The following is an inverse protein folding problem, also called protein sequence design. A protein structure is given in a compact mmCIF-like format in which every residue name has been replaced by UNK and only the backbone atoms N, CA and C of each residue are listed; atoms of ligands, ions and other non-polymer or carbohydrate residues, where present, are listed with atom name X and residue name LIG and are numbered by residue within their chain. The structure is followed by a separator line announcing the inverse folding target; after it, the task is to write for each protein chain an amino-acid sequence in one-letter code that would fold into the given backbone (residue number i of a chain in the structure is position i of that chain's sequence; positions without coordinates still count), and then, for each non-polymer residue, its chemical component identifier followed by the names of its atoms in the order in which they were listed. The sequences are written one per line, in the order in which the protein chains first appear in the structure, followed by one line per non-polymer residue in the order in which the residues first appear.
data_IF_577622898867
#
_entry.id   IF_577622898867
#
_cell.length_a   1.000
_cell.length_b   1.000
_cell.length_c   1.000
_cell.angle_alpha   90.00
_cell.angle_beta   90.00
_cell.angle_gamma   90.00
#
_symmetry.space_group_name_H-M   'P 1'
#
loop_
_entity.id
_entity.type
_entity.pdbx_description
1 polymer ?
#
# COMPACT_ATOMS: atom_id res chain seq x y z
N UNK A 1 -8.49 -21.05 7.01
CA UNK A 1 -9.01 -19.80 5.86
C UNK A 1 -9.76 -18.59 6.85
N UNK A 2 -8.75 -17.21 7.15
CA UNK A 2 -9.20 -15.98 7.59
C UNK A 2 -9.88 -14.85 5.77
N UNK A 3 -10.79 -14.68 5.85
CA UNK A 3 -11.17 -14.22 4.40
C UNK A 3 -11.74 -12.51 5.11
N UNK A 4 -11.45 -11.57 4.45
CA UNK A 4 -11.83 -10.36 4.40
C UNK A 4 -12.76 -9.86 3.44
N UNK A 5 -13.91 -9.23 3.48
CA UNK A 5 -14.77 -8.58 2.06
C UNK A 5 -14.96 -7.04 2.77
N UNK A 6 -14.77 -6.24 2.25
CA UNK A 6 -15.00 -4.96 2.22
C UNK A 6 -15.59 -4.58 0.82
N UNK A 7 -16.64 -3.63 0.69
CA UNK A 7 -16.49 -2.67 -0.08
C UNK A 7 -17.79 -1.30 -0.31
N UNK A 8 -16.57 -0.75 -1.10
CA UNK A 8 -16.92 1.04 -1.15
C UNK A 8 -17.49 1.10 -2.11
N UNK A 9 -18.43 2.42 -1.99
CA UNK A 9 -19.48 2.65 -3.15
C UNK A 9 -18.80 3.94 -3.19
N UNK A 10 -18.57 4.17 -4.75
CA UNK A 10 -18.33 5.48 -5.56
C UNK A 10 -19.38 5.61 -6.38
N UNK A 11 -19.79 6.59 -6.34
CA UNK A 11 -20.75 7.81 -7.56
C UNK A 11 -20.08 8.33 -8.29
N UNK A 12 -20.18 8.38 -9.53
CA UNK A 12 -19.34 8.68 -10.68
C UNK A 12 -21.25 9.13 -11.42
N UNK A 13 -21.31 10.08 -11.59
CA UNK A 13 -22.53 11.24 -12.18
C UNK A 13 -24.02 10.57 -11.33
N UNK A 14 -24.76 10.06 -12.47
CA UNK A 14 -25.98 9.35 -11.75
C UNK A 14 -25.86 8.01 -11.43
N UNK A 15 -24.97 7.34 -11.82
CA UNK A 15 -24.48 5.62 -11.42
C UNK A 15 -23.49 6.00 -10.25
N UNK A 16 -23.23 4.27 -9.60
CA UNK A 16 -22.89 4.32 -8.59
C UNK A 16 -21.43 2.59 -9.37
N UNK A 17 -20.67 3.39 -8.71
CA UNK A 17 -19.32 1.25 -9.00
C UNK A 17 -19.28 1.26 -7.34
N UNK A 18 -19.51 -0.03 -7.31
CA UNK A 18 -19.08 -1.08 -5.85
C UNK A 18 -17.72 -1.38 -6.42
N UNK A 19 -16.62 -1.27 -5.61
CA UNK A 19 -15.31 -1.51 -5.09
C UNK A 19 -15.44 -2.43 -4.02
N UNK A 20 -15.46 -4.32 -4.53
CA UNK A 20 -14.97 -5.17 -3.97
C UNK A 20 -13.43 -5.39 -3.36
N UNK A 21 -13.05 -5.53 -2.66
CA UNK A 21 -11.92 -5.99 -1.85
C UNK A 21 -12.05 -7.26 -1.11
N UNK A 22 -11.24 -8.74 -1.66
CA UNK A 22 -11.32 -9.62 -1.01
C UNK A 22 -10.14 -10.46 -0.42
N UNK A 23 -10.00 -10.44 0.92
CA UNK A 23 -8.13 -11.10 1.28
C UNK A 23 -8.45 -12.00 1.69
N UNK A 24 -8.06 -12.77 1.52
CA UNK A 24 -7.57 -14.21 2.45
C UNK A 24 -6.42 -14.83 2.17
N UNK A 25 -5.88 -15.54 3.43
CA UNK A 25 -4.95 -16.33 3.85
C UNK A 25 -4.57 -17.53 4.01
N UNK A 26 -3.91 -18.45 3.09
CA UNK A 26 -3.50 -19.81 2.62
C UNK A 26 -2.54 -20.02 4.24
N UNK A 27 -2.47 -19.11 4.73
CA UNK A 27 -0.99 -19.22 6.20
C UNK A 27 -1.95 -19.64 7.31
N UNK A 28 -1.65 -19.56 8.55
CA UNK A 28 -2.42 -19.26 9.98
C UNK A 28 -2.71 -18.09 10.29
N UNK A 29 -2.34 -17.14 9.88
CA UNK A 29 -2.52 -15.89 10.18
C UNK A 29 -3.32 -14.98 9.29
N UNK A 30 -4.31 -13.64 9.99
CA UNK A 30 -5.25 -13.05 9.42
C UNK A 30 -4.58 -12.43 7.89
N UNK A 31 -5.61 -12.62 6.88
CA UNK A 31 -4.95 -11.55 5.77
C UNK A 31 -4.62 -10.29 5.88
N UNK A 32 -3.70 -9.46 5.82
CA UNK A 32 -3.74 -8.31 5.30
C UNK A 32 -4.68 -7.78 4.65
N UNK A 33 -4.83 -6.34 5.53
CA UNK A 33 -5.75 -5.32 5.15
C UNK A 33 -5.59 -4.66 4.11
N UNK A 34 -5.86 -4.86 2.38
CA UNK A 34 -6.09 -3.85 1.32
C UNK A 34 -6.88 -2.78 1.56
N UNK A 35 -6.34 -1.63 0.64
CA UNK A 35 -7.25 -0.73 0.52
C UNK A 35 -6.40 0.15 -0.69
N UNK A 36 -7.29 1.14 -1.29
CA UNK A 36 -6.85 2.58 -2.41
C UNK A 36 -6.28 3.55 -1.92
N UNK A 37 -5.39 4.35 -2.53
CA UNK A 37 -4.98 5.50 -1.72
C UNK A 37 -6.12 6.64 -2.10
N UNK A 38 -7.10 6.29 -3.40
CA UNK A 38 -8.00 7.14 -4.14
C UNK A 38 -9.03 5.98 -4.93
N UNK A 39 -10.27 5.94 -4.61
CA UNK A 39 -11.17 4.70 -4.86
C UNK A 39 -11.83 5.44 -6.03
N UNK A 40 -11.60 7.25 -6.18
CA UNK A 40 -12.24 7.72 -7.44
C UNK A 40 -11.43 7.40 -8.80
N UNK A 41 -10.38 8.05 -7.69
CA UNK A 41 -8.83 7.23 -9.38
C UNK A 41 -8.69 5.78 -9.88
N UNK A 42 -9.30 4.73 -8.88
CA UNK A 42 -9.64 3.50 -9.45
C UNK A 42 -11.00 3.44 -10.14
N UNK A 43 -12.08 3.94 -9.98
CA UNK A 43 -12.82 4.22 -11.05
C UNK A 43 -12.40 4.45 -12.32
N UNK A 44 -11.76 5.88 -12.86
CA UNK A 44 -11.44 6.66 -13.65
C UNK A 44 -10.57 5.52 -14.44
N UNK A 45 -9.62 4.82 -13.32
CA UNK A 45 -8.66 3.70 -13.87
C UNK A 45 -9.06 2.83 -14.72
N UNK A 46 -9.79 1.83 -14.29
CA UNK A 46 -10.65 0.68 -14.26
C UNK A 46 -11.76 0.24 -15.56
N UNK A 47 -12.11 1.80 -16.03
CA UNK A 47 -13.04 1.80 -16.57
C UNK A 47 -12.45 2.43 -18.26
N UNK A 48 -12.70 2.38 -19.29
CA UNK A 48 -13.05 2.86 -20.11
C UNK A 48 -13.98 4.19 -19.92
N UNK A 49 -13.53 5.05 -21.38
CA UNK A 49 -14.58 6.34 -21.06
C UNK A 49 -15.75 6.09 -21.83
N UNK A 50 -16.35 4.86 -22.33
CA UNK A 50 -17.49 4.78 -22.86
C UNK A 50 -18.25 4.02 -21.54
N UNK A 51 -17.38 3.37 -20.96
CA UNK A 51 -17.91 2.84 -19.87
C UNK A 51 -18.23 3.69 -18.86
N UNK A 52 -17.06 4.44 -18.51
CA UNK A 52 -17.35 5.79 -17.92
C UNK A 52 -18.98 6.66 -18.41
N UNK A 53 -19.15 7.29 -19.26
CA UNK A 53 -20.11 7.65 -20.17
C UNK A 53 -21.42 6.93 -19.85
N UNK A 54 -21.49 5.19 -19.75
CA UNK A 54 -22.96 4.90 -19.38
C UNK A 54 -22.92 4.89 -17.56
N UNK A 55 -22.08 4.60 -16.71
CA UNK A 55 -22.57 5.06 -15.44
C UNK A 55 -22.82 6.29 -14.95
N UNK A 56 -22.03 7.26 -15.46
CA UNK A 56 -22.38 8.33 -15.75
C UNK A 56 -24.19 8.85 -15.91
N UNK A 57 -24.73 8.14 -16.74
CA UNK A 57 -25.75 7.94 -17.16
C UNK A 57 -26.83 7.30 -16.26
N UNK A 58 -26.94 6.43 -14.83
CA UNK A 58 -27.31 6.08 -13.95
C UNK A 58 -27.25 4.60 -14.62
N UNK A 59 -26.08 3.72 -15.06
CA UNK A 59 -26.00 2.66 -14.86
C UNK A 59 -25.36 1.84 -13.66
N UNK A 60 -24.88 1.36 -12.93
CA UNK A 60 -23.74 0.53 -11.87
C UNK A 60 -23.01 -0.49 -12.39
N UNK A 61 -21.66 -0.48 -11.93
CA UNK A 61 -21.08 -0.88 -11.98
C UNK A 61 -20.25 -1.70 -11.31
N UNK A 62 -19.63 -2.77 -11.16
CA UNK A 62 -18.87 -3.38 -9.81
C UNK A 62 -17.17 -4.09 -10.32
N UNK A 63 -16.19 -3.61 -9.53
CA UNK A 63 -14.77 -4.15 -9.65
C UNK A 63 -14.71 -4.73 -8.35
N UNK A 64 -14.18 -5.97 -8.13
CA UNK A 64 -13.54 -7.11 -7.54
C UNK A 64 -12.11 -7.12 -7.88
N UNK A 65 -11.76 -6.51 -6.55
CA UNK A 65 -9.79 -6.79 -6.17
C UNK A 65 -10.06 -8.54 -5.33
N UNK A 66 -9.38 -9.11 -5.89
CA UNK A 66 -8.82 -10.59 -4.96
C UNK A 66 -7.43 -10.43 -5.03
N UNK A 67 -7.14 -10.65 -3.30
CA UNK A 67 -6.06 -10.91 -3.12
C UNK A 67 -5.77 -12.28 -2.10
N UNK A 68 -4.89 -12.93 -2.78
CA UNK A 68 -4.30 -14.47 -1.63
C UNK A 68 -2.91 -14.19 -1.22
N UNK A 69 -3.25 -14.40 0.07
CA UNK A 69 -1.81 -14.17 0.23
C UNK A 69 -1.16 -15.96 1.22
N UNK A 70 0.08 -15.44 1.07
CA UNK A 70 0.81 -17.05 1.01
C UNK A 70 2.42 -16.78 1.67
N UNK A 71 2.42 -17.33 2.42
CA UNK A 71 4.45 -17.46 3.04
C UNK A 71 5.44 -17.83 2.00
N UNK A 72 4.72 -19.15 0.99
CA UNK A 72 5.68 -20.10 0.23
C UNK A 72 4.89 -19.19 -1.76
N UNK A 73 5.91 -19.44 -2.49
CA UNK A 73 5.42 -19.44 -3.87
C UNK A 73 4.73 -20.64 -4.48
N UNK A 74 4.08 -20.23 -5.46
CA UNK A 74 3.11 -21.21 -6.27
C UNK A 74 3.63 -22.48 -6.56
N UNK A 75 4.95 -22.17 -7.19
CA UNK A 75 5.38 -23.10 -7.39
C UNK A 75 7.20 -22.85 -7.12
N UNK A 76 8.35 -24.00 -7.78
CA UNK A 76 9.58 -23.96 -7.53
C UNK A 76 10.33 -23.16 -8.49
N UNK A 77 9.80 -22.65 -9.42
CA UNK A 77 10.34 -22.23 -10.96
C UNK A 77 9.71 -20.35 -10.68
N UNK A 78 8.42 -20.23 -10.22
CA UNK A 78 8.26 -19.11 -9.37
C UNK A 78 9.45 -18.55 -8.51
N UNK A 79 9.42 -19.68 -7.41
CA UNK A 79 10.53 -19.13 -6.12
C UNK A 79 11.70 -19.08 -6.88
N UNK A 80 12.52 -19.36 -7.77
CA UNK A 80 13.63 -19.29 -8.51
C UNK A 80 13.65 -17.92 -9.63
N UNK A 81 12.49 -17.69 -9.85
CA UNK A 81 12.58 -16.51 -10.63
C UNK A 81 12.39 -15.01 -9.40
N UNK A 82 11.88 -15.01 -8.73
CA UNK A 82 12.28 -14.22 -7.62
C UNK A 82 13.31 -14.02 -6.67
N UNK A 83 13.44 -15.34 -6.58
CA UNK A 83 15.28 -15.34 -5.78
C UNK A 83 15.83 -14.73 -6.40
N UNK A 84 16.34 -14.92 -7.95
CA UNK A 84 16.86 -14.19 -8.94
C UNK A 84 16.92 -12.84 -9.33
N UNK A 85 15.88 -12.17 -9.05
CA UNK A 85 14.97 -11.14 -9.22
C UNK A 85 15.67 -10.21 -7.78
N UNK A 86 16.10 -10.63 -6.76
CA UNK A 86 15.88 -10.30 -5.45
C UNK A 86 17.60 -10.22 -5.74
N UNK A 87 18.11 -11.13 -5.81
CA UNK A 87 19.56 -10.94 -6.04
C UNK A 87 20.33 -9.86 -7.06
N UNK A 88 19.86 -9.59 -8.18
CA UNK A 88 19.95 -8.47 -8.76
C UNK A 88 19.66 -7.16 -8.44
N UNK A 89 18.35 -7.06 -7.75
CA UNK A 89 18.29 -5.98 -6.69
C UNK A 89 19.17 -5.49 -5.88
N UNK A 90 19.41 -6.94 -5.06
CA UNK A 90 20.56 -6.28 -3.83
C UNK A 90 22.02 -5.67 -4.05
N UNK A 91 22.46 -5.64 -5.41
CA UNK A 91 23.48 -5.30 -6.09
C UNK A 91 23.52 -3.40 -6.01
N UNK A 92 22.51 -2.72 -5.96
CA UNK A 92 21.79 -1.59 -5.78
C UNK A 92 21.32 -1.32 -4.73
N UNK A 93 20.30 -1.94 -3.92
CA UNK A 93 19.61 -1.53 -2.77
C UNK A 93 20.10 -2.05 -1.28
N UNK A 94 21.13 -3.47 -1.18
CA UNK A 94 21.49 -4.16 -0.60
C UNK A 94 20.62 -5.82 -0.13
N UNK A 95 21.06 -6.18 1.17
CA UNK A 95 20.17 -7.25 1.73
C UNK A 95 18.60 -6.96 0.95
N UNK A 96 18.16 -7.89 0.72
CA UNK A 96 16.77 -7.83 0.00
C UNK A 96 16.00 -8.99 1.09
N UNK A 97 15.27 -9.29 2.16
CA UNK A 97 14.64 -10.39 2.35
C UNK A 97 13.25 -10.38 1.88
N UNK A 98 12.82 -11.89 1.86
CA UNK A 98 11.51 -12.25 1.38
C UNK A 98 10.01 -12.49 2.16
N UNK A 99 9.58 -11.52 2.19
CA UNK A 99 8.29 -11.27 3.05
C UNK A 99 6.79 -12.41 3.07
N UNK A 100 6.04 -11.76 2.45
CA UNK A 100 4.59 -12.82 2.19
C UNK A 100 4.44 -12.22 0.30
N UNK A 101 4.16 -13.50 -0.19
CA UNK A 101 3.42 -13.33 -1.56
C UNK A 101 2.16 -13.12 -1.67
N UNK A 102 1.86 -12.45 -2.50
CA UNK A 102 0.43 -11.77 -3.04
C UNK A 102 0.03 -11.70 -4.10
N UNK A 103 -0.72 -12.99 -4.65
CA UNK A 103 -1.66 -13.29 -5.49
C UNK A 103 -2.57 -11.93 -5.66
N UNK A 104 -2.81 -11.02 -6.79
CA UNK A 104 -3.70 -10.40 -7.21
C UNK A 104 -4.69 -10.30 -8.35
N UNK A 105 -6.10 -10.77 -8.52
CA UNK A 105 -6.67 -10.88 -9.43
C UNK A 105 -7.68 -9.77 -9.54
N UNK A 106 -8.44 -9.44 -10.52
CA UNK A 106 -9.33 -8.31 -10.34
C UNK A 106 -10.16 -8.33 -12.00
N UNK A 107 -11.08 -7.83 -11.80
CA UNK A 107 -12.43 -8.47 -12.67
C UNK A 107 -13.14 -7.06 -12.34
N UNK A 108 -13.50 -6.37 -13.95
CA UNK A 108 -15.17 -5.59 -13.69
C UNK A 108 -16.04 -6.23 -14.11
N UNK A 109 -17.34 -5.68 -13.96
CA UNK A 109 -18.69 -5.82 -14.65
C UNK A 109 -19.70 -4.71 -14.18
N UNK A 110 -20.52 -5.11 -15.50
CA UNK A 110 -21.90 -4.11 -15.57
C UNK A 110 -23.01 -4.92 -15.17
N UNK A 111 -23.72 -4.92 -14.65
CA UNK A 111 -25.17 -5.48 -14.03
C UNK A 111 -25.59 -6.61 -15.62
N UNK A 112 -25.90 -6.20 -16.70
CA UNK A 112 -26.01 -6.56 -18.10
C UNK A 112 -24.93 -7.38 -18.73
N UNK A 113 -23.70 -7.48 -18.01
CA UNK A 113 -22.27 -8.10 -18.32
C UNK A 113 -21.69 -8.97 -17.61
N UNK A 114 -20.49 -9.37 -18.37
CA UNK A 114 -20.16 -10.46 -17.94
C UNK A 114 -18.93 -10.05 -17.19
N UNK A 115 -18.03 -10.50 -16.05
CA UNK A 115 -16.83 -10.48 -15.86
C UNK A 115 -15.80 -10.28 -16.60
N UNK A 116 -14.79 -8.67 -16.71
CA UNK A 116 -14.30 -8.69 -17.40
C UNK A 116 -12.73 -8.35 -16.78
N UNK A 117 -11.77 -9.41 -16.84
CA UNK A 117 -10.29 -9.15 -16.29
C UNK A 117 -9.60 -8.11 -15.95
N UNK A 118 -8.84 -7.50 -15.28
CA UNK A 118 -8.30 -6.16 -14.98
C UNK A 118 -6.66 -6.66 -14.84
N UNK A 119 -6.14 -6.14 -15.99
CA UNK A 119 -4.30 -6.66 -16.03
C UNK A 119 -3.81 -5.35 -15.95
N UNK A 120 -3.98 -4.34 -16.82
CA UNK A 120 -3.71 -3.24 -17.31
C UNK A 120 -4.56 -1.89 -17.20
N UNK A 121 -4.70 -1.06 -16.23
CA UNK A 121 -5.50 0.44 -15.83
C UNK A 121 -4.62 1.41 -16.37
N UNK A 122 -5.59 2.41 -17.14
CA UNK A 122 -5.16 3.67 -17.46
C UNK A 122 -4.19 4.48 -16.79
N UNK A 123 -4.13 4.56 -15.95
CA UNK A 123 -3.29 5.50 -15.18
C UNK A 123 -2.95 4.82 -13.66
N UNK A 124 -1.78 4.97 -13.22
CA UNK A 124 -1.49 4.77 -12.02
C UNK A 124 -2.02 4.84 -10.80
N UNK A 125 -2.40 3.50 -9.85
CA UNK A 125 -3.30 4.01 -8.63
C UNK A 125 -2.31 3.47 -7.33
N UNK A 126 -2.35 3.88 -6.20
CA UNK A 126 -1.88 3.70 -4.65
C UNK A 126 -2.79 2.31 -3.99
N UNK A 127 -2.24 1.22 -4.59
CA UNK A 127 -2.75 -0.28 -3.67
C UNK A 127 -1.63 0.11 -2.50
N UNK A 128 -2.36 0.45 -1.31
CA UNK A 128 -1.92 0.43 0.22
C UNK A 128 -2.29 -1.34 0.67
N UNK A 129 -1.41 -1.83 1.53
CA UNK A 129 -1.16 -2.94 2.23
C UNK A 129 -0.52 -2.88 3.26
N UNK A 130 -1.32 -3.23 4.43
CA UNK A 130 -1.24 -3.66 6.26
C UNK A 130 -0.12 -4.52 5.87
N UNK A 131 1.14 -4.46 6.46
CA UNK A 131 2.24 -5.33 6.81
C UNK A 131 2.18 -6.06 7.76
N UNK A 132 2.26 -7.22 8.01
CA UNK A 132 1.62 -8.52 8.90
C UNK A 132 2.44 -7.80 9.72
N UNK A 133 1.72 -8.28 11.82
CA UNK A 133 2.29 -7.93 12.83
C UNK A 133 3.83 -8.67 12.64
N UNK A 134 4.30 -9.46 12.17
CA UNK A 134 4.97 -10.63 12.44
C UNK A 134 6.23 -9.85 11.79
N UNK A 135 5.94 -8.92 10.76
CA UNK A 135 6.98 -8.54 9.31
C UNK A 135 7.18 -6.98 10.19
N UNK A 136 6.83 -6.17 10.84
CA UNK A 136 6.29 -5.15 11.44
C UNK A 136 8.05 -4.77 12.14
N UNK A 137 8.49 -3.96 12.01
CA UNK A 137 10.06 -3.59 12.83
C UNK A 137 10.24 -1.56 12.20
N UNK A 138 10.69 -1.12 13.11
CA UNK A 138 10.98 0.75 13.54
C UNK A 138 11.60 0.94 12.56
N UNK A 139 13.17 -0.01 12.08
CA UNK A 139 13.96 0.23 11.21
C UNK A 139 14.10 -0.09 9.95
N UNK A 140 12.57 -0.64 9.36
CA UNK A 140 12.49 -1.89 7.89
C UNK A 140 11.77 -0.99 7.12
N UNK A 141 12.07 -1.27 5.64
CA UNK A 141 11.91 -0.52 4.51
C UNK A 141 11.01 -1.64 4.22
N UNK A 142 9.79 -1.41 3.38
CA UNK A 142 8.99 -2.77 2.44
C UNK A 142 9.02 -2.27 1.02
N UNK A 143 8.86 -3.14 0.14
CA UNK A 143 9.19 -3.24 -1.23
C UNK A 143 7.96 -3.71 -1.73
N UNK A 144 7.88 -3.61 -2.90
CA UNK A 144 6.99 -4.86 -3.89
C UNK A 144 7.60 -5.29 -4.84
N UNK A 145 7.84 -6.56 -5.31
CA UNK A 145 8.36 -7.54 -6.32
C UNK A 145 7.64 -7.97 -6.97
N UNK A 146 6.79 -7.52 -8.16
CA UNK A 146 6.38 -8.24 -9.05
C UNK A 146 6.83 -8.60 -10.72
N UNK A 147 6.11 -9.58 -11.11
CA UNK A 147 6.29 -9.80 -12.80
C UNK A 147 5.79 -9.24 -13.64
N UNK A 148 5.37 -8.17 -14.15
CA UNK A 148 5.12 -7.64 -14.68
C UNK A 148 5.81 -7.91 -16.61
N UNK A 149 5.01 -8.68 -17.01
CA UNK A 149 4.90 -9.39 -18.30
C UNK A 149 6.04 -9.85 -18.74
N UNK A 150 6.87 -10.57 -17.86
CA UNK A 150 8.18 -11.03 -17.76
C UNK A 150 9.21 -10.76 -17.54
N UNK A 151 9.10 -9.30 -16.95
CA UNK A 151 10.16 -8.54 -15.84
C UNK A 151 9.79 -8.11 -14.49
N UNK A 152 10.60 -8.97 -14.38
CA UNK A 152 10.65 -8.42 -12.44
C UNK A 152 11.03 -6.90 -12.56
N UNK A 153 9.78 -6.18 -11.80
CA UNK A 153 10.00 -4.86 -11.14
C UNK A 153 10.15 -4.50 -9.73
N UNK A 154 10.91 -4.07 -8.92
CA UNK A 154 11.18 -3.69 -7.63
C UNK A 154 10.18 -1.66 -7.71
N UNK A 155 9.13 -1.99 -6.80
CA UNK A 155 8.74 -0.59 -6.28
C UNK A 155 8.97 -0.77 -4.77
N UNK A 156 9.60 0.34 -4.68
CA UNK A 156 9.84 1.12 -3.36
C UNK A 156 8.22 1.74 -2.88
N UNK A 157 8.32 1.76 -1.46
CA UNK A 157 7.36 2.36 -1.14
C UNK A 157 6.70 3.69 -1.34
N UNK A 158 5.84 4.63 -2.06
CA UNK A 158 5.57 5.22 -2.26
C UNK A 158 5.41 6.50 -1.21
N UNK A 159 4.89 6.14 0.10
CA UNK A 159 4.34 7.12 1.12
C UNK A 159 5.26 6.31 2.48
N UNK A 160 6.40 6.21 2.87
CA UNK A 160 6.66 5.33 3.59
C UNK A 160 6.26 5.70 5.11
N UNK A 161 5.16 4.82 5.32
CA UNK A 161 4.89 4.44 7.27
C UNK A 161 5.19 3.05 7.48
N UNK A 162 5.46 2.88 8.60
CA UNK A 162 6.47 1.79 9.38
C UNK A 162 5.13 0.52 9.07
N UNK A 163 3.67 0.34 8.87
CA UNK A 163 3.10 -0.45 9.12
C UNK A 163 2.36 -0.75 7.86
N UNK A 164 2.18 0.01 6.56
CA UNK A 164 1.56 0.22 5.53
C UNK A 164 2.52 0.50 4.15
N UNK A 165 2.68 -0.67 3.16
CA UNK A 165 3.07 -0.86 1.76
C UNK A 165 2.58 0.12 0.72
N UNK A 166 2.73 1.33 0.76
CA UNK A 166 1.86 2.18 -0.68
C UNK A 166 2.64 1.83 -1.99
N UNK A 167 2.09 1.07 -3.19
CA UNK A 167 2.62 0.28 -4.35
C UNK A 167 1.80 1.45 -5.38
N UNK A 168 2.42 2.51 -5.84
CA UNK A 168 2.07 3.46 -7.27
C UNK A 168 2.21 2.63 -8.59
N UNK A 169 0.96 1.76 -8.92
CA UNK A 169 1.05 1.04 -10.01
C UNK A 169 -0.38 1.27 -11.23
N UNK A 170 0.07 1.09 -12.57
CA UNK A 170 -0.72 1.06 -13.24
C UNK A 170 -1.18 -0.42 -14.18
N UNK A 171 -0.65 -1.16 -13.32
CA UNK A 171 -0.70 -2.80 -13.54
C UNK A 171 -1.41 -3.67 -12.62
N UNK A 172 -2.15 -4.16 -12.36
CA UNK A 172 -2.33 -5.40 -11.60
C UNK A 172 -1.82 -6.76 -11.33
N UNK A 173 -1.04 -6.97 -10.75
CA UNK A 173 -0.36 -8.18 -10.15
C UNK A 173 0.03 -8.34 -9.60
N UNK A 174 0.47 -10.08 -9.46
CA UNK A 174 0.69 -10.68 -8.62
C UNK A 174 1.90 -10.74 -8.24
N UNK A 175 2.81 -10.58 -7.00
CA UNK A 175 4.03 -10.36 -6.54
C UNK A 175 4.09 -10.50 -4.59
N UNK A 176 5.48 -10.25 -4.45
CA UNK A 176 6.24 -10.83 -3.52
C UNK A 176 6.61 -9.26 -2.51
N UNK A 177 6.40 -9.02 -1.53
CA UNK A 177 6.46 -8.10 -0.38
C UNK A 177 7.89 -8.76 0.04
N UNK A 178 9.05 -7.87 -0.05
CA UNK A 178 10.23 -7.67 0.40
C UNK A 178 10.23 -6.63 1.43
N UNK A 179 11.75 -7.02 2.22
CA UNK A 179 11.54 -6.25 3.48
C UNK A 179 13.02 -5.89 3.53
N UNK A 180 13.53 -4.88 3.72
CA UNK A 180 14.72 -4.75 4.19
C UNK A 180 15.37 -3.68 5.55
N UNK A 181 16.39 -4.15 6.30
CA UNK A 181 16.45 -3.67 7.95
C UNK A 181 17.56 -2.66 7.14
N UNK A 182 17.42 -1.49 8.01
CA UNK A 182 18.36 -0.57 8.03
C UNK A 182 19.39 -0.29 7.74
N UNK A 183 20.27 -1.29 8.68
CA UNK A 183 21.95 -1.74 8.24
C UNK A 183 22.39 -2.69 7.10
N UNK A 184 21.29 -3.08 6.47
CA UNK A 184 22.07 -3.69 5.45
C UNK A 184 21.33 -3.03 3.83
N UNK A 185 20.42 -1.82 4.08
CA UNK A 185 20.57 -1.00 2.94
C UNK A 185 21.98 -0.34 2.69
N UNK A 186 21.93 -0.51 1.22
CA UNK A 186 23.35 0.15 0.63
C UNK A 186 22.86 1.75 0.06
N UNK A 187 21.22 1.98 0.07
CA UNK A 187 20.90 3.43 -0.09
C UNK A 187 21.01 4.53 1.12
N UNK A 188 21.55 5.65 1.36
CA UNK A 188 21.47 6.18 2.35
C UNK A 188 19.95 7.04 2.74
N UNK A 189 18.90 6.39 3.20
CA UNK A 189 17.62 6.58 3.38
C UNK A 189 17.56 7.70 4.76
N UNK A 190 18.86 8.49 5.27
CA UNK A 190 18.62 9.57 6.04
C UNK A 190 18.05 10.64 6.19
N UNK A 191 17.43 10.77 4.79
CA UNK A 191 16.84 12.15 4.55
C UNK A 191 14.85 11.84 4.61
N UNK A 192 14.68 10.52 4.49
CA UNK A 192 13.61 10.53 4.69
C UNK A 192 12.48 10.68 5.65
N UNK A 193 12.83 10.37 6.64
CA UNK A 193 12.35 10.92 8.04
C UNK A 193 12.84 11.46 9.38
N UNK A 194 12.60 12.63 9.10
CA UNK A 194 12.90 13.53 10.82
C UNK A 194 11.57 14.08 11.01
N UNK A 195 10.60 13.08 10.89
CA UNK A 195 9.02 13.17 11.42
C UNK A 195 9.10 13.44 13.10
N UNK A 196 9.40 14.32 13.34
CA UNK A 196 9.61 14.38 15.20
C UNK A 196 8.14 13.96 15.29
N UNK A 197 8.34 12.72 15.85
CA UNK A 197 6.68 12.90 16.56
C UNK A 197 5.96 13.78 17.50
N UNK A 198 4.58 14.17 16.84
CA UNK A 198 4.25 15.25 16.97
C UNK A 198 3.83 15.15 18.62
N UNK A 199 3.88 13.99 19.31
CA UNK A 199 3.87 14.23 21.06
C UNK A 199 5.57 14.97 21.40
N UNK A 200 6.55 14.78 20.82
CA UNK A 200 7.07 15.40 21.04
C UNK A 200 7.25 16.90 20.63
N UNK A 201 7.04 17.60 19.79
CA UNK A 201 6.54 19.07 19.68
C UNK A 201 5.45 19.58 20.49
N UNK A 202 4.81 18.53 21.11
CA UNK A 202 3.71 19.15 21.89
C UNK A 202 4.17 18.94 23.60
N UNK A 203 5.06 18.23 24.23
CA UNK A 203 6.04 18.53 24.97
C UNK A 203 6.79 19.11 25.21
N UNK A 204 7.72 19.53 24.44
CA UNK A 204 8.35 20.92 23.79
C UNK A 204 8.02 21.89 24.11
N UNK A 205 6.35 22.27 23.53
CA UNK A 205 5.64 22.98 23.77
C UNK A 205 5.37 23.60 24.90
N UNK A 206 4.48 22.28 25.96
CA UNK A 206 4.77 22.49 27.02
C UNK A 206 5.47 23.03 27.96
N UNK A 207 6.71 22.66 27.81
CA UNK A 207 8.31 23.05 28.72
C UNK A 207 8.32 24.70 28.23
N UNK A 208 8.66 24.88 27.21
CA UNK A 208 8.45 26.44 26.69
C UNK A 208 7.49 27.13 27.31
N UNK A 209 6.08 27.07 27.39
CA UNK A 209 5.27 27.83 28.02
C UNK A 209 5.35 28.01 29.58
N UNK A 210 5.74 26.50 30.35
CA UNK A 210 6.27 26.59 31.52
C UNK A 210 7.15 27.41 31.69
N UNK A 211 8.22 27.67 31.16
CA UNK A 211 9.50 28.62 30.98
C UNK A 211 9.02 29.84 31.03
N UNK A 212 8.10 30.42 30.38
CA UNK A 212 7.54 31.68 29.36
C UNK A 212 6.70 32.15 30.83
N UNK A 213 5.80 31.47 31.48
CA UNK A 213 5.27 31.30 32.65
C UNK A 213 5.88 31.70 33.67
N UNK A 214 6.86 31.23 34.54
CA UNK A 214 8.36 31.57 35.11
C UNK A 214 8.95 32.53 35.10
N UNK A 215 9.31 33.28 33.64
CA UNK A 215 9.83 34.41 33.69
C UNK A 215 8.93 35.50 33.57
N UNK A 216 7.93 35.74 32.99
CA UNK A 216 6.77 36.58 33.50
C UNK A 216 6.37 36.48 35.15
N UNK A 217 6.05 35.25 35.53
CA UNK A 217 5.87 35.78 37.26
C UNK A 217 7.60 36.28 37.56
N UNK A 218 9.08 36.06 37.43
CA UNK A 218 9.66 36.85 37.79
C UNK A 218 10.15 37.84 37.73
N UNK A 219 9.70 38.38 36.28
CA UNK A 219 9.36 39.71 35.88
C UNK A 219 8.62 40.83 37.16
N UNK A 220 7.06 39.88 36.95
CA UNK A 220 6.43 40.87 38.06
C UNK A 220 6.74 40.77 39.41
N UNK A 221 7.40 39.95 39.57
CA UNK A 221 8.02 39.89 41.10
C UNK A 221 9.13 40.84 41.59
N UNK A 222 9.84 41.29 40.12
CA UNK A 222 10.79 42.15 40.84
C UNK A 222 10.48 43.24 39.93
N UNK A 223 9.52 43.45 40.72
CA UNK A 223 8.87 45.12 40.06
C UNK A 223 7.42 45.68 40.71
N UNK A 224 7.47 44.81 42.19
CA UNK A 224 6.55 45.23 43.47
C UNK A 224 7.88 45.70 44.25
#
# INVERSE_FOLDING_TARGET
MFNMHQVTYISYGEGTVDIVLDSSSLNEVSAPEFRFGDYSKVVTSCFTQKELDRISKGENAEIIFSFVVSDEAEDELMQGEYSSAIEENEAIFGNLNEGIYVDIDAVKSFDDGKDIPLSDISSDIDIQVDIPLYLINEDRSYYYLTNKMGKYELFEDSTPDADVLTVNTDTISSGLILYQDRMESLIDHSKKSATISLQYVLIAGIFCLIGLWFLVDHFHKNCA
#
